data_IF_124607802133
#
_entry.id   IF_124607802133
#
_cell.length_a   1.000
_cell.length_b   1.000
_cell.length_c   1.000
_cell.angle_alpha   90.00
_cell.angle_beta   90.00
_cell.angle_gamma   90.00
#
_symmetry.space_group_name_H-M   'P 1'
#
loop_
_entity.id
_entity.type
_entity.pdbx_description
1 polymer ?
#
# COMPACT_ATOMS: atom_id res chain seq x y z
N UNK A 1 21.24 16.49 68.83
CA UNK A 1 22.50 16.19 69.86
C UNK A 1 21.47 15.76 70.99
N UNK A 2 21.74 14.07 70.50
CA UNK A 2 21.31 12.88 72.11
C UNK A 2 19.63 12.48 72.58
N UNK A 3 19.03 11.30 71.80
CA UNK A 3 18.19 10.43 72.58
C UNK A 3 18.61 10.26 73.57
N UNK A 4 17.42 9.93 74.54
CA UNK A 4 17.27 8.28 75.12
C UNK A 4 15.70 7.61 75.35
N UNK A 5 15.64 6.90 75.88
CA UNK A 5 15.44 5.31 75.21
C UNK A 5 15.11 4.80 76.38
N UNK A 6 13.90 3.70 75.97
CA UNK A 6 13.37 2.13 76.33
C UNK A 6 12.73 1.87 77.45
N UNK A 7 11.46 1.54 77.30
CA UNK A 7 10.98 0.03 78.22
C UNK A 7 9.99 -0.49 77.17
N UNK A 8 10.39 -1.95 77.05
CA UNK A 8 10.29 -3.37 77.13
C UNK A 8 8.85 -3.65 77.85
N UNK A 9 7.96 -4.35 77.42
CA UNK A 9 7.30 -5.48 78.16
C UNK A 9 7.54 -6.52 77.32
N UNK A 10 7.81 -8.02 77.91
CA UNK A 10 7.78 -9.32 77.54
C UNK A 10 6.52 -9.94 78.13
N UNK A 11 5.62 -10.72 77.05
CA UNK A 11 4.59 -11.76 77.01
C UNK A 11 5.03 -12.39 75.81
N UNK A 12 5.08 -14.24 76.42
CA UNK A 12 5.22 -15.22 75.43
C UNK A 12 3.81 -15.45 75.51
N UNK A 13 2.90 -15.79 74.94
CA UNK A 13 2.24 -17.22 74.71
C UNK A 13 1.29 -18.08 73.25
N UNK A 14 1.99 -19.35 74.01
CA UNK A 14 1.83 -20.32 72.95
C UNK A 14 0.13 -20.52 72.25
N UNK A 15 -0.24 -21.20 71.06
CA UNK A 15 -0.82 -21.84 70.66
C UNK A 15 -0.88 -22.09 69.17
N UNK A 16 -0.31 -23.55 68.54
CA UNK A 16 -0.65 -24.05 67.59
C UNK A 16 -2.19 -24.00 67.49
N UNK A 17 -2.78 -23.73 66.01
CA UNK A 17 -3.90 -24.56 65.45
C UNK A 17 -4.19 -23.48 64.47
N UNK A 18 -3.68 -24.39 62.78
CA UNK A 18 -5.27 -24.45 61.49
C UNK A 18 -5.47 -23.00 61.45
N UNK A 19 -4.98 -22.78 59.93
CA UNK A 19 -5.82 -21.83 58.85
C UNK A 19 -5.04 -22.54 58.00
N UNK A 20 -5.81 -23.23 57.04
CA UNK A 20 -5.82 -23.70 55.56
C UNK A 20 -6.51 -22.32 54.74
N UNK A 21 -5.46 -22.18 54.22
CA UNK A 21 -5.58 -20.89 52.85
C UNK A 21 -6.91 -20.78 52.53
N UNK A 22 -7.60 -19.88 52.23
CA UNK A 22 -8.75 -19.44 51.62
C UNK A 22 -8.49 -18.45 51.04
N UNK A 23 -7.65 -18.29 49.62
CA UNK A 23 -7.31 -16.70 48.98
C UNK A 23 -8.06 -16.86 47.53
N UNK A 24 -9.14 -16.76 47.58
CA UNK A 24 -10.18 -16.11 46.71
C UNK A 24 -9.73 -14.59 46.15
N UNK A 25 -9.58 -15.07 44.62
CA UNK A 25 -10.49 -13.72 43.91
C UNK A 25 -9.32 -12.59 43.73
N UNK A 26 -8.47 -12.53 42.94
CA UNK A 26 -8.41 -11.61 41.97
C UNK A 26 -7.61 -12.28 40.49
N UNK A 27 -8.18 -12.85 39.87
CA UNK A 27 -8.15 -13.01 38.00
C UNK A 27 -8.96 -11.93 37.52
N UNK A 28 -7.94 -10.82 37.34
CA UNK A 28 -8.23 -9.54 36.64
C UNK A 28 -8.01 -10.51 35.12
N UNK A 29 -9.19 -10.27 34.55
CA UNK A 29 -9.15 -10.70 33.10
C UNK A 29 -8.12 -9.66 32.09
N UNK A 30 -7.34 -10.29 32.00
CA UNK A 30 -6.33 -9.74 31.00
C UNK A 30 -6.81 -10.19 29.68
N UNK A 31 -7.73 -9.57 28.98
CA UNK A 31 -8.41 -9.80 27.62
C UNK A 31 -7.05 -9.56 27.02
N UNK A 32 -6.22 -10.53 26.61
CA UNK A 32 -5.33 -10.86 25.88
C UNK A 32 -6.23 -10.65 24.22
N UNK A 33 -5.87 -9.58 24.03
CA UNK A 33 -5.46 -9.52 22.11
C UNK A 33 -4.53 -10.22 21.74
N UNK A 34 -4.31 -11.46 21.50
CA UNK A 34 -4.25 -12.41 21.06
C UNK A 34 -4.00 -11.64 19.42
N UNK A 35 -2.95 -10.90 18.76
CA UNK A 35 -2.68 -11.30 17.51
C UNK A 35 -2.77 -12.53 17.08
N UNK A 36 -3.69 -13.24 15.93
CA UNK A 36 -3.54 -14.41 15.60
C UNK A 36 -2.79 -14.29 14.94
N UNK A 37 -1.67 -15.07 15.30
CA UNK A 37 -0.65 -15.52 15.19
C UNK A 37 -0.37 -16.79 14.07
N UNK A 38 -1.79 -17.44 14.07
CA UNK A 38 -2.46 -18.48 13.21
C UNK A 38 -3.22 -17.81 11.50
N UNK A 39 -2.83 -16.95 11.94
CA UNK A 39 -3.14 -15.89 10.12
C UNK A 39 -2.00 -17.02 9.62
N UNK A 40 -2.10 -17.98 8.25
CA UNK A 40 -1.53 -18.58 7.85
C UNK A 40 -1.09 -17.16 6.80
N UNK A 41 0.37 -16.94 6.70
CA UNK A 41 0.23 -15.91 5.26
C UNK A 41 -0.74 -15.72 4.23
N UNK A 42 -1.28 -15.21 4.12
CA UNK A 42 -2.49 -14.67 2.98
C UNK A 42 -1.92 -14.46 1.76
N UNK A 43 -1.96 -15.17 1.19
CA UNK A 43 -1.16 -15.15 -0.53
C UNK A 43 -1.98 -13.99 -0.86
N UNK A 44 -1.71 -13.56 -1.78
CA UNK A 44 -2.36 -12.06 -2.29
C UNK A 44 -3.22 -12.20 -3.49
N UNK A 45 -2.92 -13.31 -4.37
CA UNK A 45 -3.70 -14.20 -5.25
C UNK A 45 -4.51 -14.49 -4.48
N UNK A 46 -4.96 -14.98 -3.19
CA UNK A 46 -6.59 -15.47 -2.87
C UNK A 46 -7.10 -14.29 -2.28
N UNK A 47 -6.78 -13.41 -1.78
CA UNK A 47 -7.40 -12.24 -1.55
C UNK A 47 -8.38 -11.82 -2.30
N UNK A 48 -7.59 -11.64 -3.45
CA UNK A 48 -7.96 -10.85 -4.95
C UNK A 48 -8.92 -11.63 -5.61
N UNK A 49 -8.17 -13.36 -5.62
CA UNK A 49 -9.80 -13.91 -5.96
C UNK A 49 -11.12 -13.94 -5.19
N UNK A 50 -11.15 -13.48 -4.02
CA UNK A 50 -12.19 -13.16 -3.03
C UNK A 50 -12.91 -12.15 -3.65
N UNK A 51 -12.57 -11.04 -3.84
CA UNK A 51 -12.77 -10.02 -4.50
C UNK A 51 -14.42 -10.24 -4.92
N UNK A 52 -15.51 -9.52 -4.77
CA UNK A 52 -16.81 -9.81 -5.79
C UNK A 52 -16.35 -9.88 -7.19
N UNK A 53 -17.22 -10.94 -7.53
CA UNK A 53 -17.53 -11.10 -8.80
C UNK A 53 -17.28 -9.68 -10.02
N UNK A 54 -16.56 -9.83 -11.06
CA UNK A 54 -16.37 -8.71 -11.45
C UNK A 54 -15.80 -7.24 -11.08
N UNK A 55 -15.75 -7.15 -9.96
CA UNK A 55 -15.07 -5.80 -9.11
C UNK A 55 -13.91 -5.63 -10.29
N UNK A 56 -12.60 -6.42 -9.35
CA UNK A 56 -11.05 -6.33 -10.09
C UNK A 56 -11.14 -5.90 -11.66
N UNK A 57 -12.11 -6.93 -12.80
CA UNK A 57 -12.12 -5.93 -13.98
C UNK A 57 -12.71 -5.07 -14.36
N UNK A 58 -13.95 -4.64 -13.51
CA UNK A 58 -14.25 -3.04 -14.02
C UNK A 58 -13.25 -1.92 -13.18
N UNK A 59 -12.59 -1.94 -11.81
CA UNK A 59 -11.17 -1.30 -11.55
C UNK A 59 -10.19 -1.47 -12.78
N UNK A 60 -9.91 -2.33 -13.21
CA UNK A 60 -8.87 -2.35 -13.96
C UNK A 60 -9.39 -2.31 -15.61
N UNK A 61 -10.46 -1.65 -16.11
CA UNK A 61 -11.29 -1.42 -17.37
C UNK A 61 -9.67 -0.20 -17.68
N UNK A 62 -9.59 0.30 -17.14
CA UNK A 62 -8.76 1.79 -17.76
C UNK A 62 -7.15 1.33 -17.53
N UNK A 63 -6.85 -0.02 -16.95
CA UNK A 63 -5.71 0.22 -16.93
C UNK A 63 -4.60 -0.70 -18.05
N UNK A 64 -5.40 -1.10 -19.18
CA UNK A 64 -5.20 -2.04 -20.35
C UNK A 64 -4.24 -1.13 -21.23
N UNK A 65 -3.09 -1.70 -21.79
CA UNK A 65 -2.25 -0.64 -22.70
C UNK A 65 -3.02 -0.69 -23.95
N UNK A 66 -2.74 0.21 -24.87
CA UNK A 66 -3.14 0.64 -25.89
C UNK A 66 -2.55 -0.10 -27.16
N UNK A 67 -2.81 -0.46 -28.12
CA UNK A 67 -2.31 -0.65 -29.47
C UNK A 67 -0.57 -0.77 -29.71
N UNK A 68 0.03 0.83 -28.55
CA UNK A 68 1.21 0.99 -29.31
C UNK A 68 1.53 0.48 -27.54
N UNK A 69 1.07 0.02 -26.94
CA UNK A 69 1.79 -0.73 -25.22
C UNK A 69 1.14 0.68 -24.29
N UNK A 70 0.83 1.31 -24.73
CA UNK A 70 0.97 2.67 -23.93
C UNK A 70 -0.91 2.12 -22.86
N UNK A 71 -0.31 2.54 -21.35
CA UNK A 71 -1.23 2.46 -20.66
C UNK A 71 -1.18 4.38 -19.97
N UNK A 72 -2.15 4.18 -19.03
CA UNK A 72 -2.77 5.16 -17.76
C UNK A 72 -2.40 6.81 -18.55
N UNK A 73 -1.34 7.07 -18.42
CA UNK A 73 -0.93 8.68 -18.46
C UNK A 73 -0.26 8.83 -19.96
N UNK A 74 0.41 7.76 -20.32
CA UNK A 74 1.07 7.42 -21.19
C UNK A 74 -0.09 7.25 -22.77
N UNK A 75 -1.04 6.91 -22.44
CA UNK A 75 -1.58 6.44 -23.23
C UNK A 75 -2.69 7.90 -23.48
N UNK A 76 -3.14 7.99 -22.14
CA UNK A 76 -4.46 9.68 -21.95
C UNK A 76 -3.35 10.38 -23.15
N UNK A 77 -2.28 10.42 -23.11
CA UNK A 77 -1.86 11.90 -23.68
C UNK A 77 -1.08 11.24 -25.33
N UNK A 78 -1.04 10.00 -25.29
CA UNK A 78 -0.96 9.39 -26.91
C UNK A 78 0.87 8.79 -27.28
N UNK A 79 1.28 9.57 -26.26
CA UNK A 79 2.97 9.33 -26.52
C UNK A 79 3.58 8.69 -24.61
N UNK A 80 4.45 8.15 -24.71
CA UNK A 80 5.51 8.11 -23.63
C UNK A 80 5.81 9.56 -22.91
N UNK A 81 5.79 9.46 -21.50
CA UNK A 81 5.82 10.72 -21.04
C UNK A 81 7.11 10.08 -19.52
N UNK A 82 6.33 9.02 -19.06
CA UNK A 82 7.21 8.54 -17.85
C UNK A 82 6.89 7.02 -17.43
N UNK A 83 8.21 6.30 -16.98
CA UNK A 83 7.29 4.59 -16.38
C UNK A 83 6.17 4.73 -15.66
N UNK A 84 6.33 5.72 -14.21
CA UNK A 84 5.12 5.75 -13.46
C UNK A 84 3.91 5.85 -14.26
N UNK A 85 3.67 6.60 -15.32
CA UNK A 85 2.33 6.55 -16.51
C UNK A 85 2.15 5.09 -16.49
N UNK A 86 2.82 4.24 -16.67
CA UNK A 86 2.46 2.71 -17.14
C UNK A 86 2.32 1.63 -16.23
N UNK A 87 2.16 1.91 -15.05
CA UNK A 87 2.09 1.25 -13.78
C UNK A 87 0.37 0.69 -14.04
N UNK A 88 -0.81 1.15 -15.08
CA UNK A 88 -1.90 0.66 -15.23
C UNK A 88 -1.34 -0.76 -15.31
N UNK A 89 -0.58 -1.24 -16.35
CA UNK A 89 -0.60 -2.55 -17.36
C UNK A 89 -0.38 -3.36 -16.44
N UNK A 90 1.08 -3.39 -15.09
CA UNK A 90 1.02 -4.02 -14.01
C UNK A 90 -0.32 -5.15 -13.36
N UNK A 91 -1.08 -3.82 -13.36
CA UNK A 91 -2.63 -3.61 -12.36
C UNK A 91 -3.46 -4.80 -13.37
N UNK A 92 -3.61 -4.42 -14.81
CA UNK A 92 -4.16 -5.46 -16.15
C UNK A 92 -3.83 -6.60 -15.72
N UNK A 93 -2.41 -6.82 -15.69
CA UNK A 93 -1.94 -7.85 -15.80
C UNK A 93 -2.41 -9.18 -14.12
N UNK A 94 -1.94 -8.18 -13.10
CA UNK A 94 -3.04 -8.84 -11.97
C UNK A 94 -4.32 -9.12 -12.36
N UNK A 95 -5.10 -8.20 -12.66
CA UNK A 95 -6.88 -8.77 -12.73
C UNK A 95 -6.93 -9.74 -14.16
N UNK A 96 -6.33 -9.60 -15.01
CA UNK A 96 -6.44 -10.30 -15.72
C UNK A 96 -6.12 -12.25 -15.41
N UNK A 97 -4.44 -12.28 -14.50
CA UNK A 97 -4.49 -13.35 -14.20
C UNK A 97 -5.50 -13.76 -13.14
N UNK A 98 -5.85 -12.96 -12.34
CA UNK A 98 -6.48 -13.48 -11.03
C UNK A 98 -7.85 -14.24 -11.78
N UNK A 99 -8.47 -13.09 -13.02
CA UNK A 99 -9.62 -13.62 -13.61
C UNK A 99 -9.18 -15.03 -14.38
N UNK A 100 -7.82 -15.75 -14.73
CA UNK A 100 -7.83 -16.81 -15.39
C UNK A 100 -7.91 -16.19 -16.80
N UNK A 101 -7.63 -15.32 -17.57
CA UNK A 101 -8.12 -14.87 -18.56
C UNK A 101 -6.44 -14.47 -18.96
N UNK A 102 -5.33 -15.18 -19.30
CA UNK A 102 -4.21 -15.65 -19.81
C UNK A 102 -4.13 -14.63 -21.52
N UNK A 103 -4.75 -14.14 -22.08
CA UNK A 103 -4.85 -13.17 -23.16
C UNK A 103 -4.75 -12.67 -22.83
N UNK A 104 -5.75 -11.66 -22.32
CA UNK A 104 -6.27 -10.31 -21.37
C UNK A 104 -5.08 -10.11 -20.88
N UNK A 105 -4.09 -11.00 -19.68
CA UNK A 105 -2.99 -10.79 -18.97
C UNK A 105 -1.17 -10.46 -19.75
N UNK A 106 -1.52 -11.36 -21.37
CA UNK A 106 -0.54 -11.54 -22.56
C UNK A 106 -0.73 -9.74 -22.88
N UNK A 107 -1.68 -9.20 -23.55
CA UNK A 107 -2.00 -8.39 -24.14
C UNK A 107 -1.30 -7.17 -23.00
N UNK A 108 -1.61 -7.32 -21.81
CA UNK A 108 -1.48 -6.41 -20.96
C UNK A 108 -0.18 -6.36 -20.36
N UNK A 109 1.09 -7.42 -20.99
CA UNK A 109 2.59 -7.56 -20.21
C UNK A 109 2.78 -6.71 -21.09
N UNK A 110 2.13 -6.79 -22.53
CA UNK A 110 2.85 -5.25 -23.76
C UNK A 110 3.06 -4.44 -22.93
N UNK A 111 2.56 -3.73 -22.24
CA UNK A 111 2.80 -2.57 -21.58
C UNK A 111 4.16 -2.85 -20.63
N UNK A 112 4.65 -3.98 -19.95
CA UNK A 112 5.46 -3.60 -19.28
C UNK A 112 6.96 -3.94 -20.01
N UNK A 113 6.59 -4.75 -21.50
CA UNK A 113 7.92 -4.52 -22.14
C UNK A 113 8.40 -3.49 -22.99
N UNK A 114 7.12 -2.47 -22.77
CA UNK A 114 7.23 -0.96 -23.57
C UNK A 114 7.80 -0.59 -22.58
N UNK A 115 7.15 -0.38 -20.97
CA UNK A 115 8.20 -0.06 -20.02
C UNK A 115 9.83 -0.12 -20.43
N UNK A 116 10.25 -0.91 -20.56
CA UNK A 116 11.61 -1.76 -20.37
C UNK A 116 12.33 -1.44 -21.64
N UNK A 117 11.92 -0.92 -23.02
CA UNK A 117 12.47 -0.57 -23.45
C UNK A 117 12.70 1.15 -23.78
N UNK A 118 12.12 1.65 -22.56
CA UNK A 118 12.63 3.13 -21.82
C UNK A 118 13.61 3.05 -21.09
N UNK A 119 13.81 1.97 -20.31
CA UNK A 119 15.02 1.96 -19.40
C UNK A 119 16.45 2.20 -19.99
N UNK A 120 17.19 2.69 -19.44
CA UNK A 120 18.53 3.52 -20.14
C UNK A 120 19.21 2.90 -19.08
N UNK A 121 20.81 3.10 -19.43
CA UNK A 121 21.92 1.97 -19.07
C UNK A 121 21.93 2.45 -17.26
N UNK A 122 22.00 2.85 -16.77
CA UNK A 122 22.03 3.64 -15.22
C UNK A 122 21.00 2.75 -14.60
N UNK A 123 19.67 2.28 -15.27
CA UNK A 123 18.40 1.41 -14.87
C UNK A 123 17.39 2.53 -14.30
N UNK A 124 17.69 3.54 -14.44
CA UNK A 124 16.62 4.48 -14.54
C UNK A 124 15.62 4.49 -15.92
N UNK A 125 14.50 5.23 -16.43
CA UNK A 125 13.90 4.97 -17.51
C UNK A 125 13.71 6.91 -17.88
N UNK A 126 13.56 6.89 -19.12
CA UNK A 126 13.67 8.04 -20.17
C UNK A 126 12.51 8.67 -19.69
N UNK A 127 12.23 10.28 -19.13
CA UNK A 127 11.57 10.71 -19.43
C UNK A 127 11.19 11.94 -20.07
N UNK A 128 9.98 12.17 -20.58
CA UNK A 128 9.69 13.56 -21.20
C UNK A 128 8.95 14.49 -20.57
N UNK A 129 8.97 15.95 -21.01
CA UNK A 129 8.05 16.87 -20.75
C UNK A 129 6.71 16.93 -20.64
N UNK A 130 5.92 16.79 -19.42
CA UNK A 130 4.24 16.63 -19.34
C UNK A 130 3.55 17.74 -20.38
N UNK A 131 2.73 17.48 -20.61
CA UNK A 131 1.77 18.53 -21.45
C UNK A 131 1.39 19.76 -20.58
N UNK A 132 1.18 19.84 -19.26
CA UNK A 132 1.21 20.90 -18.46
C UNK A 132 1.95 21.68 -17.94
N UNK A 133 3.60 21.64 -18.86
CA UNK A 133 4.62 22.28 -18.53
C UNK A 133 5.58 21.58 -17.41
N UNK A 134 5.31 20.68 -16.48
CA UNK A 134 6.16 19.89 -15.60
C UNK A 134 7.07 19.31 -16.07
N UNK A 135 8.40 19.33 -15.18
CA UNK A 135 9.26 18.11 -15.77
C UNK A 135 8.93 17.07 -15.29
N UNK A 136 8.93 16.10 -15.98
CA UNK A 136 9.01 14.32 -15.68
C UNK A 136 10.97 14.66 -15.30
N UNK A 137 10.91 15.20 -13.89
CA UNK A 137 12.71 14.95 -13.95
C UNK A 137 13.92 14.13 -14.41
N UNK A 138 14.60 14.91 -15.12
CA UNK A 138 15.56 13.58 -15.64
C UNK A 138 16.69 12.92 -14.99
N UNK A 139 17.39 12.32 -15.43
CA UNK A 139 18.67 11.51 -14.55
C UNK A 139 18.28 11.23 -12.99
N UNK A 140 19.50 11.51 -12.23
CA UNK A 140 19.12 10.82 -10.96
C UNK A 140 18.05 11.20 -10.08
N UNK A 141 17.36 12.57 -10.54
CA UNK A 141 16.28 13.12 -10.19
C UNK A 141 15.06 12.29 -10.36
N UNK A 142 14.76 11.33 -11.11
CA UNK A 142 13.86 11.02 -11.68
C UNK A 142 13.46 9.06 -10.92
N UNK A 143 13.85 8.77 -9.83
CA UNK A 143 13.85 8.11 -8.87
C UNK A 143 12.45 7.53 -8.27
N UNK A 144 11.78 8.95 -8.05
CA UNK A 144 9.79 8.84 -8.32
C UNK A 144 9.45 8.14 -9.78
N UNK A 145 9.84 8.73 -10.41
CA UNK A 145 9.33 7.50 -11.39
C UNK A 145 9.40 6.42 -11.92
N UNK A 146 10.42 5.69 -11.66
CA UNK A 146 11.08 4.14 -11.36
C UNK A 146 10.07 3.78 -10.21
N UNK A 147 9.90 4.01 -8.96
CA UNK A 147 9.40 3.44 -7.89
C UNK A 147 7.43 3.42 -8.19
N UNK A 148 6.97 4.56 -8.94
CA UNK A 148 6.28 4.13 -9.36
C UNK A 148 5.35 3.57 -9.91
N UNK A 149 6.50 2.69 -11.21
CA UNK A 149 6.50 1.95 -12.07
C UNK A 149 6.74 0.34 -10.89
N UNK A 150 7.65 0.33 -10.54
CA UNK A 150 8.00 -0.65 -10.22
C UNK A 150 7.52 -1.33 -8.86
N UNK A 151 6.59 -0.26 -8.16
CA UNK A 151 5.67 -0.98 -6.98
C UNK A 151 4.61 -1.80 -7.78
N UNK A 152 4.11 -1.53 -8.84
CA UNK A 152 3.30 -2.68 -9.34
C UNK A 152 3.71 -3.56 -10.26
N UNK A 153 4.67 -3.28 -10.90
CA UNK A 153 5.72 -4.50 -11.92
C UNK A 153 6.26 -5.48 -10.29
N UNK A 154 6.47 -5.28 -9.37
CA UNK A 154 6.95 -6.35 -8.24
C UNK A 154 5.56 -7.13 -7.55
N UNK A 155 4.57 -6.38 -7.46
CA UNK A 155 3.42 -6.64 -6.97
C UNK A 155 2.55 -7.70 -8.07
N UNK A 156 2.79 -7.50 -9.23
CA UNK A 156 2.32 -8.30 -10.59
C UNK A 156 3.45 -9.33 -10.84
N UNK A 157 4.66 -9.74 -10.41
CA UNK A 157 5.25 -10.81 -10.24
C UNK A 157 4.99 -11.64 -9.29
N UNK A 158 5.06 -10.94 -8.40
CA UNK A 158 4.50 -11.93 -6.98
C UNK A 158 3.14 -12.65 -7.12
N UNK A 159 2.30 -11.50 -7.21
CA UNK A 159 0.58 -12.34 -7.84
C UNK A 159 0.77 -13.32 -8.78
N UNK A 160 1.57 -13.51 -9.32
CA UNK A 160 2.01 -14.45 -10.99
C UNK A 160 2.48 -15.59 -10.30
N UNK A 161 3.55 -15.32 -9.16
CA UNK A 161 4.25 -16.37 -8.65
C UNK A 161 3.57 -17.08 -7.60
N UNK A 162 2.08 -16.64 -7.53
CA UNK A 162 1.61 -17.00 -6.29
C UNK A 162 0.53 -18.02 -7.18
N UNK A 163 -0.01 -17.43 -8.82
CA UNK A 163 -0.96 -17.89 -9.15
C UNK A 163 -0.63 -19.40 -9.71
N UNK A 164 -1.42 -20.33 -10.02
CA UNK A 164 -1.55 -21.50 -11.11
C UNK A 164 -0.67 -20.73 -12.82
N UNK A 165 -0.93 -19.78 -13.00
CA UNK A 165 -0.45 -19.05 -14.22
C UNK A 165 1.09 -18.69 -14.32
N UNK A 166 1.89 -19.07 -13.26
CA UNK A 166 3.16 -19.29 -13.16
C UNK A 166 4.05 -19.62 -14.42
N UNK A 167 3.92 -20.51 -14.76
CA UNK A 167 4.44 -21.36 -15.87
C UNK A 167 4.20 -20.60 -17.27
N UNK A 168 3.31 -20.35 -17.49
CA UNK A 168 2.92 -18.99 -18.65
C UNK A 168 3.91 -18.41 -18.77
N UNK A 169 4.08 -17.42 -17.45
CA UNK A 169 5.21 -16.33 -17.35
C UNK A 169 6.34 -16.22 -16.62
N UNK A 170 6.82 -17.78 -16.37
CA UNK A 170 8.28 -17.98 -16.00
C UNK A 170 8.96 -17.30 -16.92
N UNK A 171 9.28 -17.94 -18.35
CA UNK A 171 10.34 -17.66 -19.04
C UNK A 171 10.30 -15.72 -18.98
N UNK A 172 9.27 -15.25 -19.09
CA UNK A 172 9.38 -14.02 -19.29
C UNK A 172 9.66 -13.32 -18.07
N UNK A 173 9.68 -13.65 -17.10
CA UNK A 173 9.97 -13.20 -15.32
C UNK A 173 11.13 -13.19 -15.59
N UNK A 174 12.21 -14.00 -15.51
CA UNK A 174 13.57 -14.77 -15.96
C UNK A 174 14.09 -13.59 -16.53
N UNK A 175 13.69 -13.58 -17.80
CA UNK A 175 14.36 -12.54 -18.79
C UNK A 175 14.14 -11.09 -18.20
N UNK A 176 13.55 -10.55 -17.75
CA UNK A 176 13.03 -9.88 -17.10
C UNK A 176 13.66 -9.28 -16.00
N UNK A 177 14.18 -10.44 -15.02
CA UNK A 177 14.59 -10.10 -14.22
C UNK A 177 16.08 -9.50 -14.03
N UNK A 178 17.04 -9.32 -14.81
CA UNK A 178 18.58 -8.73 -14.96
C UNK A 178 18.30 -6.58 -15.21
N UNK A 179 16.72 -6.73 -16.08
CA UNK A 179 16.30 -5.23 -16.70
C UNK A 179 15.82 -4.62 -15.06
N UNK A 180 15.17 -5.40 -13.76
CA UNK A 180 14.30 -5.05 -12.83
C UNK A 180 15.31 -4.59 -12.10
N UNK A 181 16.65 -5.65 -11.76
CA UNK A 181 18.05 -5.53 -10.70
C UNK A 181 18.61 -4.23 -10.76
N UNK A 182 18.78 -3.65 -12.47
CA UNK A 182 19.11 -2.56 -12.67
C UNK A 182 18.00 -1.36 -12.36
N UNK A 183 16.86 -1.70 -12.37
CA UNK A 183 16.12 -0.48 -11.99
C UNK A 183 16.18 -0.50 -10.62
N UNK A 184 16.24 -1.65 -9.74
CA UNK A 184 15.94 -1.63 -8.07
C UNK A 184 17.94 -1.04 -7.62
N UNK A 185 18.82 -0.94 -8.38
CA UNK A 185 20.17 -0.53 -8.32
C UNK A 185 20.03 0.93 -8.15
N UNK A 186 19.11 1.04 -9.66
CA UNK A 186 18.78 3.01 -9.50
C UNK A 186 18.32 3.11 -8.54
N UNK A 187 17.01 3.26 -8.21
CA UNK A 187 16.41 3.16 -7.27
C UNK A 187 17.32 3.71 -6.04
N UNK A 188 18.04 2.56 -5.35
CA UNK A 188 18.94 2.22 -4.20
C UNK A 188 19.69 3.39 -4.32
N UNK A 189 20.87 4.05 -5.44
CA UNK A 189 21.44 5.13 -5.34
C UNK A 189 20.68 6.35 -5.06
N UNK A 190 19.55 6.39 -5.39
CA UNK A 190 18.74 7.65 -5.09
C UNK A 190 17.90 7.57 -3.68
N UNK A 191 18.01 6.57 -3.11
CA UNK A 191 17.09 6.17 -1.63
C UNK A 191 17.52 7.29 -0.60
N UNK A 192 18.57 8.06 -0.61
CA UNK A 192 18.19 9.06 0.23
C UNK A 192 18.02 10.57 -0.04
N UNK A 193 17.45 10.81 -1.16
CA UNK A 193 16.80 11.22 -1.80
C UNK A 193 14.87 11.74 -1.78
N UNK A 194 14.86 10.50 -1.45
CA UNK A 194 13.46 10.22 -1.25
C UNK A 194 12.44 10.90 -0.16
N UNK A 195 12.88 10.80 1.03
CA UNK A 195 12.29 11.21 2.32
C UNK A 195 12.55 13.11 2.03
N UNK A 196 13.55 13.73 1.91
CA UNK A 196 13.79 15.22 1.90
C UNK A 196 12.80 15.67 0.51
N UNK A 197 12.52 14.77 -0.63
CA UNK A 197 11.95 15.14 -1.58
C UNK A 197 9.70 15.33 -1.38
N UNK A 198 9.91 13.37 -0.76
CA UNK A 198 8.64 12.86 -1.16
C UNK A 198 7.79 12.62 0.15
N UNK A 199 9.16 12.91 1.70
CA UNK A 199 8.31 12.98 3.19
C UNK A 199 7.18 13.42 3.51
N UNK A 200 7.25 14.50 2.80
CA UNK A 200 5.46 15.64 3.01
C UNK A 200 4.37 14.77 2.73
N UNK A 201 4.35 14.06 1.27
CA UNK A 201 3.19 13.07 0.89
C UNK A 201 3.23 11.59 0.94
N UNK A 202 2.90 11.00 2.53
CA UNK A 202 2.79 9.93 2.97
C UNK A 202 2.72 8.73 1.79
N UNK A 203 1.28 9.05 0.90
CA UNK A 203 1.17 7.99 -0.01
C UNK A 203 2.53 8.26 -1.09
N UNK A 204 3.39 8.81 -1.22
CA UNK A 204 4.20 8.82 -2.28
C UNK A 204 6.08 7.99 -1.61
N UNK A 205 6.03 8.12 -0.28
CA UNK A 205 6.60 7.56 0.83
C UNK A 205 6.22 6.10 1.09
N UNK A 206 4.79 5.74 1.11
CA UNK A 206 4.46 4.12 0.68
C UNK A 206 4.65 3.68 -0.38
N UNK A 207 4.21 4.10 -1.72
CA UNK A 207 4.91 3.69 -3.33
C UNK A 207 6.10 3.32 -2.83
N UNK A 208 7.49 4.39 -2.77
CA UNK A 208 8.33 4.01 -2.19
C UNK A 208 8.70 2.62 -1.85
N UNK A 209 8.50 2.60 -0.69
CA UNK A 209 8.63 1.25 -0.01
C UNK A 209 7.47 0.16 -0.48
N UNK A 210 6.93 0.15 -0.65
CA UNK A 210 6.05 -0.97 -2.35
C UNK A 210 6.70 -1.01 -2.84
N UNK A 211 8.15 -0.49 -3.78
CA UNK A 211 9.12 -0.81 -4.81
C UNK A 211 9.89 -1.42 -4.19
N UNK A 212 10.29 -1.11 -2.91
CA UNK A 212 11.33 -1.37 -2.33
C UNK A 212 10.99 -2.88 -1.79
N UNK A 213 10.15 -3.06 -1.05
CA UNK A 213 9.74 -4.10 -0.65
C UNK A 213 9.34 -5.35 -1.29
N UNK A 214 8.31 -5.24 -2.48
CA UNK A 214 8.15 -6.07 -3.33
C UNK A 214 8.75 -6.37 -4.16
N UNK A 215 9.99 -5.63 -5.15
CA UNK A 215 10.88 -5.96 -5.57
C UNK A 215 12.32 -6.85 -5.10
N UNK A 216 12.29 -6.11 -3.99
CA UNK A 216 13.12 -6.98 -3.15
C UNK A 216 12.89 -8.34 -2.74
N UNK A 217 11.57 -8.65 -2.47
CA UNK A 217 11.59 -10.33 -2.63
C UNK A 217 11.22 -10.86 -4.12
N UNK A 218 10.65 -10.12 -4.81
CA UNK A 218 10.69 -10.78 -6.48
C UNK A 218 12.37 -10.85 -6.85
N UNK A 219 13.36 -10.26 -6.56
CA UNK A 219 14.70 -10.50 -6.37
C UNK A 219 15.74 -11.17 -5.73
N UNK A 220 14.87 -11.51 -4.24
CA UNK A 220 15.44 -12.27 -3.06
C UNK A 220 16.77 -10.92 -2.61
N UNK A 221 16.24 -10.05 -2.22
CA UNK A 221 17.22 -8.91 -2.06
C UNK A 221 16.71 -8.45 -0.54
N UNK A 222 17.47 -8.64 0.69
CA UNK A 222 16.65 -8.21 1.59
C UNK A 222 17.68 -6.55 1.73
N UNK A 223 18.31 -6.10 1.59
CA UNK A 223 18.40 -4.49 1.51
C UNK A 223 17.18 -4.19 1.09
N UNK A 224 17.14 -4.31 -0.11
CA UNK A 224 15.72 -3.38 -0.63
C UNK A 224 14.61 -3.91 0.54
N UNK A 225 14.53 -4.64 1.55
CA UNK A 225 13.62 -5.31 1.57
C UNK A 225 13.79 -4.27 3.27
N UNK A 226 14.84 -4.37 3.83
CA UNK A 226 15.01 -3.76 4.75
C UNK A 226 14.59 -1.82 4.14
N UNK A 227 15.08 -1.22 3.22
CA UNK A 227 14.75 0.07 3.27
C UNK A 227 13.40 0.01 2.64
N UNK A 228 12.59 -0.95 2.65
CA UNK A 228 11.07 -0.78 2.52
C UNK A 228 10.60 -0.51 3.84
N UNK A 229 11.07 -1.47 5.06
CA UNK A 229 10.26 -0.98 6.16
C UNK A 229 10.97 0.38 6.78
N UNK A 230 12.30 1.05 6.20
CA UNK A 230 12.88 2.21 7.33
C UNK A 230 11.75 3.37 6.36
N UNK A 231 11.16 3.41 5.33
CA UNK A 231 10.09 3.88 4.37
C UNK A 231 8.95 3.89 5.08
N UNK A 232 8.17 2.80 5.87
CA UNK A 232 7.54 2.73 6.34
C UNK A 232 7.50 3.24 7.70
N UNK A 233 8.78 2.89 8.43
CA UNK A 233 8.48 3.51 9.53
C UNK A 233 8.32 5.16 9.75
N UNK A 234 9.25 5.84 8.44
CA UNK A 234 9.19 6.98 8.62
C UNK A 234 7.22 7.42 7.81
N UNK A 235 6.79 6.37 7.06
CA UNK A 235 5.28 7.06 7.04
C UNK A 235 4.47 6.95 8.29
N UNK A 236 4.76 6.07 9.05
CA UNK A 236 3.99 6.03 10.49
C UNK A 236 4.08 7.27 11.18
N UNK A 237 4.89 8.06 11.58
CA UNK A 237 5.37 9.32 12.16
C UNK A 237 4.62 10.37 11.56
N UNK A 238 3.54 10.05 9.94
CA UNK A 238 3.75 11.48 9.23
C UNK A 238 2.06 11.02 9.50
N UNK A 239 1.33 10.00 10.81
CA UNK A 239 -0.05 10.03 11.34
C UNK A 239 -0.36 11.53 12.30
N UNK A 240 -1.67 11.79 12.09
CA UNK A 240 -2.20 12.46 13.10
C UNK A 240 -2.85 11.88 13.86
N UNK A 241 -3.48 12.15 15.15
CA UNK A 241 -3.91 11.93 16.56
C UNK A 241 -5.53 10.60 15.77
N UNK A 242 -5.41 10.68 15.00
CA UNK A 242 -6.95 10.05 14.13
C UNK A 242 -6.53 8.96 13.29
N UNK A 243 -5.29 8.76 13.41
CA UNK A 243 -4.47 7.58 12.34
C UNK A 243 -4.44 8.39 11.17
N UNK A 244 -4.60 9.22 10.97
CA UNK A 244 -4.95 9.46 9.22
C UNK A 244 -3.29 10.01 8.86
N UNK A 245 -3.08 9.13 7.61
CA UNK A 245 -1.84 9.80 6.88
C UNK A 245 -1.71 11.01 6.23
N UNK A 246 -0.92 11.81 6.74
CA UNK A 246 -0.72 13.20 6.31
C UNK A 246 -0.34 12.94 4.80
N UNK A 247 -0.91 14.30 4.12
CA UNK A 247 -0.52 14.94 2.71
C UNK A 247 -0.65 16.59 2.48
N UNK A 248 0.62 16.79 2.37
CA UNK A 248 1.09 18.04 1.92
C UNK A 248 0.40 19.01 3.26
N UNK A 249 0.84 18.45 4.94
CA UNK A 249 0.10 19.10 5.72
C UNK A 249 -1.04 18.75 6.56
N UNK A 250 -1.65 18.43 5.54
CA UNK A 250 -3.22 17.91 5.98
C UNK A 250 -4.27 17.20 5.29
N UNK A 251 -5.63 16.84 5.66
CA UNK A 251 -5.90 15.35 5.66
C UNK A 251 -6.55 15.71 3.86
N UNK A 252 -6.21 14.63 3.33
CA UNK A 252 -7.03 13.58 2.08
C UNK A 252 -7.67 12.42 1.86
N UNK A 253 -9.14 12.48 2.04
CA UNK A 253 -9.38 11.02 1.60
C UNK A 253 -9.01 10.31 0.41
N UNK A 254 -8.99 10.57 -0.53
CA UNK A 254 -8.16 10.02 -1.49
C UNK A 254 -6.64 9.36 -1.58
N UNK A 255 -5.85 10.52 -0.95
CA UNK A 255 -4.48 10.13 -0.59
C UNK A 255 -4.33 9.12 0.82
N UNK A 256 -5.42 9.33 1.41
CA UNK A 256 -5.17 8.24 2.60
C UNK A 256 -5.65 6.93 2.28
N UNK A 257 -6.81 6.89 1.79
CA UNK A 257 -6.78 4.95 0.97
C UNK A 257 -5.96 4.83 -0.21
N UNK A 258 -4.64 6.17 -0.52
CA UNK A 258 -3.46 5.44 -1.47
C UNK A 258 -2.78 4.79 -0.26
N UNK A 259 -2.41 5.49 0.57
CA UNK A 259 -1.57 5.17 1.60
C UNK A 259 -1.92 3.75 2.71
N UNK A 260 -3.18 3.55 2.63
CA UNK A 260 -4.02 2.31 2.89
C UNK A 260 -3.64 1.44 2.17
N UNK A 261 -4.17 1.29 1.18
CA UNK A 261 -4.31 0.09 0.39
C UNK A 261 -2.69 -0.70 -0.37
N UNK A 262 -1.49 0.31 -0.66
CA UNK A 262 -0.86 0.30 -0.45
C UNK A 262 0.25 -0.51 0.67
N UNK A 263 0.51 -0.14 1.36
CA UNK A 263 0.61 -0.16 2.45
C UNK A 263 -0.01 -1.62 2.83
N UNK A 264 -1.46 -1.90 2.95
CA UNK A 264 -1.89 -3.66 3.45
C UNK A 264 -1.00 -4.30 2.05
N UNK A 265 -1.46 -3.93 0.86
CA UNK A 265 -0.53 -4.78 -0.02
C UNK A 265 0.79 -5.19 -0.15
N UNK A 266 1.50 -4.21 0.53
CA UNK A 266 3.13 -4.55 1.21
C UNK A 266 2.75 -5.60 2.14
N UNK A 267 2.16 -5.37 3.18
CA UNK A 267 2.04 -5.91 4.31
C UNK A 267 1.85 -7.72 4.08
N UNK A 268 0.59 -7.91 3.15
CA UNK A 268 0.98 -9.67 2.98
C UNK A 268 2.04 -10.44 2.53
N UNK A 269 2.72 -9.44 2.00
CA UNK A 269 4.19 -9.31 1.49
C UNK A 269 5.49 -9.91 2.45
N UNK A 270 5.11 -8.27 2.95
CA UNK A 270 6.42 -8.23 3.84
C UNK A 270 5.35 -7.66 5.52
N UNK A 271 6.33 -8.44 6.67
CA UNK A 271 5.77 -8.36 8.02
C UNK A 271 6.54 -6.89 8.28
N UNK A 272 4.98 -6.21 8.51
CA UNK A 272 4.93 -4.95 8.75
C UNK A 272 3.96 -4.68 10.27
N UNK A 273 4.17 -5.61 11.36
CA UNK A 273 3.28 -5.58 12.22
C UNK A 273 3.03 -3.80 12.88
N UNK A 274 4.00 -2.88 13.00
CA UNK A 274 3.39 -1.63 13.40
C UNK A 274 2.47 -1.35 12.04
N UNK A 275 2.77 -1.24 11.13
CA UNK A 275 1.79 -0.72 10.22
C UNK A 275 0.04 -0.95 9.77
N UNK A 276 -0.07 -2.92 10.31
CA UNK A 276 -0.54 -3.46 10.23
C UNK A 276 -1.76 -2.83 11.99
N UNK A 277 -0.88 -2.68 12.61
CA UNK A 277 -1.31 -2.05 13.84
C UNK A 277 -2.23 -0.65 13.38
N UNK A 278 -1.39 0.25 12.90
CA UNK A 278 -2.08 1.23 12.29
C UNK A 278 -3.00 1.64 11.48
N UNK A 279 -3.45 0.71 10.50
CA UNK A 279 -4.65 0.56 10.03
C UNK A 279 -6.09 0.66 10.31
N UNK A 280 -6.02 0.12 11.89
CA UNK A 280 -7.69 0.25 12.11
C UNK A 280 -8.24 1.48 12.17
N UNK A 281 -7.39 2.71 12.58
CA UNK A 281 -7.48 3.83 13.04
C UNK A 281 -7.42 4.69 11.42
N UNK A 282 -6.77 4.39 10.44
CA UNK A 282 -6.94 4.80 9.26
C UNK A 282 -8.23 4.97 8.35
N UNK A 283 -8.13 3.44 8.50
CA UNK A 283 -9.71 2.67 8.53
C UNK A 283 -10.64 3.66 8.55
N UNK A 284 -10.82 3.66 9.98
CA UNK A 284 -12.14 4.19 10.94
C UNK A 284 -12.83 5.72 10.19
N UNK A 285 -11.27 6.21 10.03
CA UNK A 285 -11.35 7.82 9.60
C UNK A 285 -12.14 7.87 8.17
N UNK A 286 -11.52 7.03 7.56
CA UNK A 286 -11.59 7.11 5.91
C UNK A 286 -13.49 6.20 6.13
N UNK A 287 -13.82 5.65 6.88
CA UNK A 287 -15.34 5.41 6.56
C UNK A 287 -16.31 6.23 6.84
N UNK A 288 -15.65 7.58 7.92
CA UNK A 288 -16.36 8.55 8.10
C UNK A 288 -16.52 9.44 6.94
N UNK A 289 -15.52 9.02 5.88
CA UNK A 289 -15.66 9.84 4.88
C UNK A 289 -16.62 9.53 3.45
N UNK A 290 -17.19 8.19 3.77
CA UNK A 290 -18.25 8.04 2.96
C UNK A 290 -19.70 8.04 3.58
N UNK A 291 -20.63 8.61 2.71
CA UNK A 291 -22.16 8.77 2.87
C UNK A 291 -22.54 7.77 2.70
N UNK A 292 -23.76 7.75 2.53
CA UNK A 292 -24.97 6.49 2.95
C UNK A 292 -25.04 6.55 1.21
N UNK A 293 -25.06 7.54 0.38
CA UNK A 293 -24.88 7.22 -1.06
C UNK A 293 -23.77 6.63 -1.87
N UNK A 294 -22.74 6.33 -0.70
CA UNK A 294 -21.59 6.07 -1.59
C UNK A 294 -20.93 7.29 -1.84
N UNK A 295 -20.96 8.67 -1.79
CA UNK A 295 -20.04 9.74 -2.47
C UNK A 295 -19.17 9.70 -1.41
N UNK A 296 -18.04 10.20 -2.00
CA UNK A 296 -16.74 10.28 -1.07
C UNK A 296 -17.10 11.99 -0.49
N UNK A 297 -17.22 12.30 0.73
CA UNK A 297 -17.00 13.53 1.35
C UNK A 297 -15.33 13.76 1.06
N UNK A 298 -15.21 15.15 0.60
CA UNK A 298 -13.94 15.88 0.29
C UNK A 298 -13.66 17.21 1.08
N UNK A 299 -14.81 17.43 2.19
CA UNK A 299 -15.25 18.28 3.00
C UNK A 299 -13.68 18.34 4.00
N UNK A 300 -12.94 19.52 3.88
CA UNK A 300 -11.57 19.03 4.39
C UNK A 300 -10.11 18.74 4.20
N UNK A 301 -11.04 18.24 2.64
CA UNK A 301 -9.33 17.36 1.68
C UNK A 301 -8.11 18.85 1.11
N UNK A 302 -7.32 18.45 1.28
CA UNK A 302 -6.17 19.80 1.37
C UNK A 302 -6.00 19.55 -0.47
N UNK A 303 -6.07 18.67 -1.58
CA UNK A 303 -5.66 18.35 -2.07
C UNK A 303 -6.54 17.96 -3.45
N UNK A 304 -7.60 16.85 -3.36
CA UNK A 304 -8.09 15.97 -4.07
C UNK A 304 -9.93 16.57 -4.24
N UNK A 305 -10.61 16.39 -4.85
CA UNK A 305 -11.61 16.93 -5.46
C UNK A 305 -11.77 18.47 -4.71
N UNK A 306 -11.20 18.93 -4.55
CA UNK A 306 -11.37 20.25 -4.21
C UNK A 306 -10.35 21.25 -5.45
N UNK A 307 -10.02 20.91 -6.34
CA UNK A 307 -9.35 22.09 -7.48
C UNK A 307 -8.19 21.85 -7.02
N UNK A 308 -7.43 21.88 -6.14
CA UNK A 308 -5.81 22.61 -5.51
C UNK A 308 -4.79 21.48 -5.98
N UNK A 309 -4.94 20.09 -6.80
CA UNK A 309 -4.12 19.34 -7.46
C UNK A 309 -4.38 18.85 -8.81
N UNK A 310 -3.78 19.27 -9.85
CA UNK A 310 -3.45 19.23 -11.37
C UNK A 310 -3.33 17.71 -12.02
N UNK A 311 -3.35 16.87 -12.49
CA UNK A 311 -3.05 16.32 -13.41
C UNK A 311 -1.93 16.49 -14.49
N UNK A 312 -1.52 15.79 -15.45
CA UNK A 312 -0.57 15.71 -15.95
C UNK A 312 -1.01 16.65 -17.40
N UNK A 313 -2.55 16.54 -17.55
CA UNK A 313 -3.33 17.50 -18.59
C UNK A 313 -3.88 18.95 -17.89
N UNK A 314 -3.14 19.04 -16.65
CA UNK A 314 -3.79 20.45 -16.57
C UNK A 314 -5.29 20.23 -15.37
N UNK A 315 -5.73 19.59 -15.88
CA UNK A 315 -7.19 19.61 -15.16
C UNK A 315 -6.63 19.06 -13.63
N UNK A 316 -8.13 19.43 -12.78
CA UNK A 316 -8.00 19.31 -11.72
C UNK A 316 -8.15 17.55 -11.65
N UNK A 317 -7.46 17.13 -10.11
CA UNK A 317 -7.76 15.82 -9.83
C UNK A 317 -8.88 16.07 -9.24
N UNK A 318 -9.69 14.83 -9.42
CA UNK A 318 -11.21 14.27 -9.23
C UNK A 318 -11.05 13.36 -7.62
N UNK A 319 -11.86 12.95 -7.50
CA UNK A 319 -11.73 11.53 -6.26
C UNK A 319 -11.53 10.23 -6.85
N UNK A 320 -10.40 9.48 -6.02
CA UNK A 320 -9.66 8.09 -6.30
C UNK A 320 -10.93 7.58 -6.02
N UNK A 321 -11.73 6.98 -6.68
CA UNK A 321 -13.01 6.40 -6.41
C UNK A 321 -13.00 4.76 -6.11
N UNK A 322 -11.71 4.72 -7.32
CA UNK A 322 -11.12 3.40 -7.65
C UNK A 322 -9.99 3.22 -6.40
N UNK A 323 -9.31 3.78 -6.08
CA UNK A 323 -8.68 3.47 -5.27
C UNK A 323 -9.36 3.28 -3.82
N UNK A 324 -10.53 4.20 -3.02
CA UNK A 324 -11.17 4.07 -2.60
C UNK A 324 -11.52 2.46 -2.02
N UNK A 325 -12.60 1.89 -3.59
CA UNK A 325 -12.76 0.75 -3.73
C UNK A 325 -12.05 -0.18 -3.09
N UNK A 326 -11.10 0.12 -3.94
CA UNK A 326 -10.01 -1.50 -3.89
C UNK A 326 -9.19 -1.40 -2.36
N UNK A 327 -9.01 -0.09 -1.38
CA UNK A 327 -8.51 -0.25 -0.14
C UNK A 327 -9.49 -0.75 0.91
N UNK A 328 -10.34 -0.64 0.94
CA UNK A 328 -11.46 -0.75 1.63
C UNK A 328 -12.41 -2.38 1.49
N UNK A 329 -11.92 -2.86 -0.14
CA UNK A 329 -12.76 -4.27 -0.15
C UNK A 329 -11.22 -5.20 0.16
N UNK A 330 -10.24 -4.93 0.28
CA UNK A 330 -8.76 -5.29 0.25
C UNK A 330 -8.68 -5.34 1.99
N UNK A 331 -9.31 -4.16 2.64
CA UNK A 331 -8.93 -4.11 3.81
C UNK A 331 -10.25 -5.12 4.62
N UNK A 332 -11.39 -5.58 3.98
CA UNK A 332 -12.87 -5.83 4.84
C UNK A 332 -12.52 -7.21 4.12
N UNK A 333 -11.57 -7.93 3.17
CA UNK A 333 -11.25 -9.43 3.09
C UNK A 333 -10.18 -9.75 3.92
N UNK A 334 -9.41 -8.84 4.32
CA UNK A 334 -7.82 -9.30 5.29
C UNK A 334 -8.51 -9.57 6.69
N UNK A 335 -8.91 -8.40 6.65
CA UNK A 335 -9.55 -8.01 8.32
C UNK A 335 -11.34 -8.82 8.71
N UNK A 336 -11.49 -9.33 7.78
CA UNK A 336 -12.71 -9.79 7.99
C UNK A 336 -13.68 -8.48 8.35
N UNK A 337 -13.19 -7.36 8.17
CA UNK A 337 -14.19 -5.97 8.27
C UNK A 337 -15.49 -5.64 7.40
N UNK A 338 -17.08 -6.30 8.01
CA UNK A 338 -17.82 -6.57 7.48
C UNK A 338 -18.39 -4.47 7.00
N UNK A 339 -17.72 -3.72 8.08
CA UNK A 339 -17.89 -2.38 7.80
C UNK A 339 -17.72 -1.72 6.54
N UNK A 340 -15.79 -2.09 6.25
CA UNK A 340 -15.43 -1.85 5.46
C UNK A 340 -15.98 -2.36 4.23
N UNK A 341 -16.46 -3.49 4.14
CA UNK A 341 -16.86 -4.35 2.38
C UNK A 341 -18.19 -3.32 1.77
N UNK A 342 -19.15 -3.23 3.32
CA UNK A 342 -20.31 -2.77 2.82
C UNK A 342 -19.80 -1.23 2.41
N UNK A 343 -18.83 -0.73 3.11
CA UNK A 343 -18.45 0.72 2.42
C UNK A 343 -17.83 0.55 1.18
N UNK A 344 -17.47 -0.54 0.70
CA UNK A 344 -16.55 -0.45 -0.34
C UNK A 344 -17.36 -0.93 -1.57
N UNK A 345 -18.98 -1.61 -1.53
CA UNK A 345 -19.88 -1.86 -2.35
C UNK A 345 -20.23 -0.34 -2.34
N UNK A 346 -21.42 0.19 -1.59
CA UNK A 346 -21.11 1.57 -1.84
C UNK A 346 -20.85 2.37 -2.59
N UNK A 347 -19.41 2.69 -2.19
CA UNK A 347 -18.73 3.61 -3.38
C UNK A 347 -18.61 2.76 -5.02
N UNK A 348 -18.19 1.46 -4.91
CA UNK A 348 -18.32 1.16 -6.08
C UNK A 348 -19.55 1.31 -7.09
N UNK A 349 -20.82 1.21 -6.36
CA UNK A 349 -21.58 0.99 -6.87
C UNK A 349 -22.39 2.82 -7.08
N UNK A 350 -22.11 4.02 -6.34
CA UNK A 350 -22.18 5.29 -6.54
C UNK A 350 -21.29 5.57 -7.74
N UNK A 351 -20.31 5.07 -7.70
CA UNK A 351 -18.74 5.91 -8.92
C UNK A 351 -19.28 5.06 -10.11
N UNK A 352 -19.80 3.50 -10.72
CA UNK A 352 -19.70 3.27 -11.50
C UNK A 352 -21.69 3.49 -12.16
N UNK A 353 -22.53 4.30 -11.50
CA UNK A 353 -23.63 4.86 -11.92
C UNK A 353 -23.63 6.13 -12.35
N UNK A 354 -22.29 6.93 -12.43
CA UNK A 354 -21.41 8.61 -12.93
C UNK A 354 -21.28 8.04 -14.04
N UNK A 355 -20.74 6.97 -14.51
CA UNK A 355 -19.83 6.70 -15.67
C UNK A 355 -20.92 6.43 -16.79
#
# INVERSE_FOLDING_TARGET
MSTPNKNQLLSIECSQRTCHILVAFILLGLSAFGADTNRLARREYDVLRSFPPGRLAALSVYDKPDAKGLSGGNRSVGRWIEAGAQRGSCRAVIAAVVAGDLAAADDAWHGIDVTFEHQRKDGGFTAEIRPNGGSAKSHGAAVETAFFFLQELGRAILVIRESPHEAHFHARIVALEPKLRRACDFISAGYDTIIPKSGHTVNRTIIAAKAFGTCGLVLHDETLVANSRKLIAHALTRRDKDGVFIEKDGRDSSYNVVSIYFGQVLAVHVPLPEFEAALPAAVAWELTRIKETGEVDVTGNTRTGVGKERGYTGQPKKVNYNGVTLALTFYGLVHQDPAALAAADRVFAYYHRQQ
#
